data_IF_231845000169
#
_entry.id   IF_231845000169
#
_cell.length_a   1.000
_cell.length_b   1.000
_cell.length_c   1.000
_cell.angle_alpha   90.00
_cell.angle_beta   90.00
_cell.angle_gamma   90.00
#
_symmetry.space_group_name_H-M   'P 1'
#
loop_
_entity.id
_entity.type
_entity.pdbx_description
1 polymer ?
#
# COMPACT_ATOMS: atom_id res chain seq x y z
N UNK A 1 -23.16 2.93 2.95
CA UNK A 1 -22.31 3.46 4.05
C UNK A 1 -20.62 3.83 2.69
N UNK A 2 -20.34 4.84 3.62
CA UNK A 2 -19.20 5.13 2.51
C UNK A 2 -17.83 4.93 3.78
N UNK A 3 -16.33 4.23 3.48
CA UNK A 3 -15.67 4.13 3.89
C UNK A 3 -14.38 4.72 3.56
N UNK A 4 -13.63 5.42 4.43
CA UNK A 4 -12.31 6.29 3.59
C UNK A 4 -11.41 5.20 3.72
N UNK A 5 -10.66 5.28 3.20
CA UNK A 5 -9.19 4.23 2.66
C UNK A 5 -8.05 5.22 2.44
N UNK A 6 -7.65 5.28 3.58
CA UNK A 6 -6.15 6.37 3.68
C UNK A 6 -4.87 5.27 3.13
N UNK A 7 -3.90 5.83 2.07
CA UNK A 7 -3.31 4.46 1.89
C UNK A 7 -1.80 4.89 1.31
N UNK A 8 -0.75 4.76 1.48
CA UNK A 8 0.16 4.86 0.90
C UNK A 8 0.77 3.52 -0.11
N UNK A 9 1.02 3.29 -1.78
CA UNK A 9 1.18 3.02 -2.32
C UNK A 9 2.24 2.08 -1.84
N UNK A 10 3.48 2.64 -1.80
CA UNK A 10 4.54 2.46 -0.90
C UNK A 10 4.49 1.11 0.61
N UNK A 11 3.48 0.47 1.09
CA UNK A 11 3.08 0.27 1.87
C UNK A 11 2.56 -1.11 1.56
N UNK A 12 3.05 -2.90 1.91
CA UNK A 12 2.28 -3.39 1.47
C UNK A 12 0.71 -4.30 2.15
N UNK A 13 0.65 -3.41 3.52
CA UNK A 13 -0.52 -3.60 3.81
C UNK A 13 -1.75 -2.46 2.73
N UNK A 14 -1.48 -1.48 2.48
CA UNK A 14 -2.23 -0.68 1.43
C UNK A 14 -2.64 -1.68 0.00
N UNK A 15 -1.61 -2.45 -0.59
CA UNK A 15 -1.69 -3.33 -1.32
C UNK A 15 -2.50 -3.96 -1.20
N UNK A 16 -2.60 -4.68 0.35
CA UNK A 16 -3.38 -6.23 0.56
C UNK A 16 -4.36 -5.78 1.03
N UNK A 17 -4.72 -4.41 1.29
CA UNK A 17 -6.29 -4.07 1.48
C UNK A 17 -6.78 -3.43 0.17
N UNK A 18 -6.32 -2.89 -0.89
CA UNK A 18 -6.52 -2.58 -2.05
C UNK A 18 -7.38 -3.76 -2.95
N UNK A 19 -6.52 -4.94 -2.66
CA UNK A 19 -6.84 -6.24 -3.29
C UNK A 19 -8.30 -6.60 -2.72
N UNK A 20 -8.69 -6.44 -1.58
CA UNK A 20 -9.51 -7.29 -1.23
C UNK A 20 -10.84 -5.84 -1.13
N UNK A 21 -10.57 -5.02 -1.33
CA UNK A 21 -11.94 -3.95 -1.51
C UNK A 21 -12.91 -4.47 -2.07
N UNK A 22 -12.73 -4.96 -3.39
CA UNK A 22 -14.12 -5.01 -4.49
C UNK A 22 -15.17 -6.14 -3.66
N UNK A 23 -14.59 -7.35 -3.02
CA UNK A 23 -14.83 -8.40 -2.41
C UNK A 23 -15.80 -8.10 -1.51
N UNK A 24 -14.85 -6.42 -0.28
CA UNK A 24 -15.96 -6.13 0.66
C UNK A 24 -17.03 -5.64 0.09
N UNK A 25 -16.83 -4.57 -0.83
CA UNK A 25 -17.99 -3.59 -1.55
C UNK A 25 -19.05 -4.69 -1.95
N UNK A 26 -19.16 -5.32 -3.00
CA UNK A 26 -19.26 -6.53 -2.97
C UNK A 26 -20.69 -7.23 -2.23
N UNK A 27 -20.15 -7.70 -0.76
CA UNK A 27 -20.81 -7.83 0.39
C UNK A 27 -21.08 -7.40 1.44
N UNK A 28 -20.84 -5.95 1.51
CA UNK A 28 -21.19 -5.28 2.25
C UNK A 28 -22.47 -4.33 1.89
N UNK A 29 -22.07 -3.85 0.46
CA UNK A 29 -22.67 -2.48 -0.36
C UNK A 29 -21.98 -1.39 -0.07
N UNK A 30 -21.12 -1.17 0.68
CA UNK A 30 -20.44 -0.28 1.36
C UNK A 30 -19.67 0.46 0.28
N UNK A 31 -19.35 1.66 0.00
CA UNK A 31 -18.30 2.30 -1.45
C UNK A 31 -17.16 2.57 -0.51
N UNK A 32 -15.85 2.39 -1.07
CA UNK A 32 -14.70 2.55 -0.28
C UNK A 32 -14.29 4.51 -1.10
N UNK A 33 -13.85 5.24 -0.79
CA UNK A 33 -13.55 6.70 -0.92
C UNK A 33 -11.63 6.65 -0.89
N UNK A 34 -11.20 6.47 -1.74
CA UNK A 34 -9.53 6.54 -1.30
C UNK A 34 -8.92 7.85 -1.32
N UNK A 35 -8.30 8.04 -0.21
CA UNK A 35 -7.59 9.65 0.14
C UNK A 35 -5.71 8.70 0.24
N UNK A 36 -5.18 9.45 -0.78
CA UNK A 36 -3.47 8.70 -0.81
C UNK A 36 -3.07 9.73 0.40
N UNK A 37 -2.06 9.77 0.93
CA UNK A 37 -1.15 9.99 1.91
C UNK A 37 0.58 9.90 1.97
N UNK A 38 0.98 10.24 2.60
CA UNK A 38 2.08 10.06 2.47
C UNK A 38 2.85 9.44 3.96
N UNK A 39 2.58 8.41 3.52
CA UNK A 39 3.16 7.46 5.26
C UNK A 39 4.32 8.40 6.21
N UNK A 40 5.56 8.07 5.31
CA UNK A 40 6.96 8.53 5.56
C UNK A 40 6.88 9.95 6.24
N UNK A 41 5.66 10.87 5.04
CA UNK A 41 5.79 12.12 5.94
C UNK A 41 5.18 12.34 7.17
N UNK A 42 4.36 11.56 7.32
CA UNK A 42 2.98 11.69 8.76
C UNK A 42 3.99 11.10 9.70
N UNK A 43 5.01 9.84 9.74
CA UNK A 43 5.65 9.79 10.81
C UNK A 43 6.75 10.86 11.05
N UNK A 44 7.48 11.91 9.82
CA UNK A 44 7.99 12.96 10.49
C UNK A 44 7.62 13.47 10.63
N UNK A 45 6.24 14.03 10.71
CA UNK A 45 5.69 15.38 11.03
C UNK A 45 4.95 15.32 12.72
N UNK A 46 4.73 13.58 12.84
CA UNK A 46 4.31 13.89 14.21
C UNK A 46 5.44 12.99 15.45
N UNK A 47 6.54 13.05 14.24
CA UNK A 47 7.63 12.71 15.44
C UNK A 47 7.70 11.23 15.78
N UNK A 48 6.90 10.21 14.84
CA UNK A 48 6.79 9.25 15.16
C UNK A 48 7.76 7.93 14.29
N UNK A 49 8.21 7.16 14.32
CA UNK A 49 9.20 6.08 13.99
C UNK A 49 8.27 4.83 12.89
N UNK A 50 8.79 4.41 11.58
CA UNK A 50 7.85 3.43 11.17
C UNK A 50 7.90 2.64 11.77
N UNK A 51 6.78 1.49 12.23
CA UNK A 51 6.61 0.53 12.82
C UNK A 51 7.71 -0.62 12.57
N UNK A 52 8.26 -0.78 11.65
CA UNK A 52 9.55 -2.17 11.46
C UNK A 52 11.11 -1.58 12.24
N UNK A 53 10.94 -0.48 12.37
CA UNK A 53 12.04 0.17 12.73
C UNK A 53 12.12 0.55 14.56
N UNK A 54 10.35 0.76 14.57
CA UNK A 54 10.22 0.84 16.11
C UNK A 54 10.19 -0.07 16.84
N UNK A 55 9.96 -1.20 16.11
CA UNK A 55 9.75 -2.51 16.60
C UNK A 55 11.16 -3.68 16.67
N UNK A 56 12.22 -2.77 15.92
CA UNK A 56 13.41 -4.29 15.55
C UNK A 56 13.69 -4.90 16.77
N UNK A 57 13.77 -4.24 17.92
CA UNK A 57 14.43 -4.75 19.02
C UNK A 57 13.47 -5.58 19.60
N UNK A 58 12.08 -6.20 19.17
CA UNK A 58 11.14 -6.72 20.02
C UNK A 58 10.97 -8.08 19.44
N UNK A 59 11.46 -9.09 20.26
CA UNK A 59 11.55 -10.55 19.64
C UNK A 59 10.43 -11.06 18.77
N UNK A 60 10.75 -11.46 18.10
CA UNK A 60 9.60 -12.21 16.99
C UNK A 60 8.54 -11.16 16.66
N UNK A 61 8.52 -10.04 17.25
CA UNK A 61 7.93 -8.71 16.04
C UNK A 61 7.53 -8.82 14.36
N UNK A 62 9.06 -8.98 14.44
CA UNK A 62 9.31 -8.87 12.78
C UNK A 62 8.83 -10.21 12.22
N UNK A 63 8.74 -11.51 12.47
CA UNK A 63 8.60 -12.38 12.09
C UNK A 63 7.21 -12.68 12.35
N UNK A 64 5.91 -12.20 13.04
CA UNK A 64 5.29 -12.08 13.73
C UNK A 64 4.36 -11.50 11.95
N UNK A 65 4.74 -10.24 11.80
CA UNK A 65 4.06 -9.25 10.60
C UNK A 65 4.42 -9.98 9.26
N UNK A 66 5.65 -11.16 9.26
CA UNK A 66 5.59 -11.52 8.06
C UNK A 66 4.37 -12.75 8.07
N UNK A 67 4.68 -13.55 9.16
CA UNK A 67 3.60 -14.50 9.42
C UNK A 67 2.13 -13.84 9.12
N UNK A 68 1.66 -12.57 9.53
CA UNK A 68 0.36 -12.42 9.36
C UNK A 68 0.05 -11.76 7.81
N UNK A 69 1.42 -11.38 7.19
CA UNK A 69 1.20 -11.10 6.14
C UNK A 69 0.92 -12.36 4.70
N UNK A 70 1.94 -13.54 5.21
CA UNK A 70 1.40 -14.69 4.42
C UNK A 70 0.34 -15.16 4.84
N UNK A 71 -0.19 -15.18 5.78
CA UNK A 71 -1.74 -15.93 5.90
C UNK A 71 -3.27 -14.91 5.43
N UNK A 72 -2.59 -13.98 5.22
CA UNK A 72 -3.64 -12.83 4.36
C UNK A 72 -3.25 -13.25 2.92
N UNK A 73 -2.34 -13.24 2.46
CA UNK A 73 -1.82 -13.83 1.40
C UNK A 73 -2.71 -14.91 0.66
N UNK A 74 -2.73 -15.93 1.66
CA UNK A 74 -3.46 -17.29 1.87
C UNK A 74 -4.87 -17.33 1.84
N UNK A 75 -5.44 -16.63 2.57
CA UNK A 75 -7.15 -16.45 2.88
C UNK A 75 -7.14 -15.86 1.81
N UNK A 76 -6.77 -14.84 1.13
CA UNK A 76 -7.70 -14.46 -0.09
C UNK A 76 -6.73 -14.35 -1.10
N UNK A 77 -6.10 -15.59 -1.33
CA UNK A 77 -5.52 -16.08 -2.57
C UNK A 77 -4.99 -15.01 -3.66
N UNK A 78 -4.01 -14.06 -2.69
CA UNK A 78 -3.16 -13.06 -3.34
C UNK A 78 -1.97 -13.59 -3.84
N UNK A 79 -1.44 -14.85 -5.11
CA UNK A 79 -0.14 -15.39 -5.24
C UNK A 79 0.26 -14.30 -6.08
N UNK A 80 -0.09 -12.96 -6.88
CA UNK A 80 0.86 -12.47 -7.40
C UNK A 80 1.41 -11.14 -6.35
N UNK A 81 1.25 -11.16 -5.21
CA UNK A 81 2.29 -10.60 -4.56
C UNK A 81 3.99 -10.77 -4.15
N UNK A 82 4.41 -10.42 -4.08
CA UNK A 82 5.87 -10.45 -4.08
C UNK A 82 6.74 -9.26 -2.58
N UNK A 83 7.33 -9.53 -2.05
CA UNK A 83 8.37 -8.55 -0.99
C UNK A 83 9.27 -7.75 -2.08
N UNK A 84 8.48 -6.18 -2.16
CA UNK A 84 9.73 -5.37 -3.16
C UNK A 84 11.26 -5.85 -2.97
N UNK A 85 11.96 -5.70 -3.83
CA UNK A 85 13.49 -5.46 -3.46
C UNK A 85 13.81 -4.30 -3.01
N UNK A 86 13.36 -2.97 -3.53
CA UNK A 86 13.52 -1.80 -2.78
C UNK A 86 12.99 -1.33 -1.82
N UNK A 87 12.04 -2.11 -0.98
CA UNK A 87 11.25 -1.76 -0.21
C UNK A 87 12.62 -1.21 1.00
N UNK A 88 12.27 -0.19 2.02
CA UNK A 88 11.17 0.44 1.91
C UNK A 88 11.20 1.82 0.46
N UNK A 89 10.32 2.14 -0.11
CA UNK A 89 10.61 3.32 -1.14
C UNK A 89 9.79 4.75 -0.89
N UNK A 90 10.38 5.57 -1.45
CA UNK A 90 10.00 6.96 -1.21
C UNK A 90 8.90 7.14 -1.95
N UNK A 91 7.46 7.16 -2.11
CA UNK A 91 6.21 7.54 -1.80
C UNK A 91 6.00 8.81 -2.70
N UNK A 92 7.07 9.66 -2.17
CA UNK A 92 6.14 11.09 -2.92
C UNK A 92 5.64 11.15 -4.11
N UNK A 93 6.55 11.07 -5.09
CA UNK A 93 6.07 10.75 -6.53
C UNK A 93 4.99 10.59 -6.50
N UNK A 94 4.90 9.01 -6.60
CA UNK A 94 4.13 8.50 -6.57
C UNK A 94 2.81 8.87 -6.04
N UNK A 95 2.40 9.75 -5.03
CA UNK A 95 1.39 9.93 -4.04
C UNK A 95 0.26 11.55 -4.88
N UNK A 96 1.92 12.10 -5.38
CA UNK A 96 1.22 13.37 -6.17
C UNK A 96 1.00 12.79 -7.30
N UNK A 97 1.33 11.61 -7.91
CA UNK A 97 1.00 11.20 -9.27
C UNK A 97 -1.06 10.51 -8.80
N UNK A 98 -0.94 9.77 -8.29
CA UNK A 98 -1.93 9.67 -7.33
C UNK A 98 -3.48 10.82 -7.12
N UNK A 99 -2.98 11.99 -6.68
CA UNK A 99 -3.79 13.47 -6.67
C UNK A 99 -3.64 13.95 -7.63
N UNK A 100 -2.94 14.04 -8.92
CA UNK A 100 -3.06 13.70 -10.35
C UNK A 100 -4.20 13.46 -11.01
N UNK A 101 -3.59 11.96 -10.45
CA UNK A 101 -4.84 11.00 -11.35
C UNK A 101 -6.15 10.62 -10.89
N UNK A 102 -6.55 11.68 -9.64
CA UNK A 102 -7.70 11.47 -9.35
C UNK A 102 -8.28 12.73 -9.94
N UNK A 103 -7.34 14.14 -10.11
CA UNK A 103 -8.37 14.87 -11.05
C UNK A 103 -8.44 14.97 -12.78
N UNK A 104 -7.75 13.99 -13.04
CA UNK A 104 -8.26 13.88 -14.30
C UNK A 104 -8.97 12.28 -14.51
N UNK A 105 -9.73 11.79 -13.41
CA UNK A 105 -10.76 11.18 -13.44
C UNK A 105 -10.09 9.43 -13.77
N UNK A 106 -8.84 9.10 -13.37
CA UNK A 106 -8.38 7.50 -13.68
C UNK A 106 -7.17 6.73 -12.41
N UNK A 107 -7.84 7.83 -11.45
CA UNK A 107 -7.35 7.53 -9.52
C UNK A 107 -7.05 5.76 -9.58
N UNK A 108 -8.07 4.68 -10.13
CA UNK A 108 -8.17 3.27 -9.98
C UNK A 108 -7.12 2.37 -11.02
N UNK A 109 -6.95 3.14 -11.46
CA UNK A 109 -6.17 2.40 -13.08
C UNK A 109 -4.70 2.81 -12.72
N UNK A 110 -4.48 4.15 -12.10
CA UNK A 110 -3.32 4.54 -12.03
C UNK A 110 -2.59 3.85 -10.28
N UNK A 111 -3.66 3.45 -9.55
CA UNK A 111 -3.37 3.06 -7.96
C UNK A 111 -3.10 1.39 -8.38
N UNK A 112 -3.89 0.43 -9.07
CA UNK A 112 -3.72 -0.79 -9.84
C UNK A 112 -2.63 -0.99 -10.75
N UNK A 113 -1.80 0.14 -11.44
CA UNK A 113 -0.82 0.13 -12.32
C UNK A 113 0.26 0.17 -11.13
N UNK A 114 0.63 1.24 -10.28
CA UNK A 114 1.58 1.50 -9.33
C UNK A 114 1.66 0.20 -8.38
N UNK A 115 0.36 -0.11 -7.94
CA UNK A 115 0.60 -1.39 -7.44
C UNK A 115 1.11 -2.53 -7.19
N UNK A 116 0.82 -2.78 -8.88
CA UNK A 116 1.17 -3.71 -9.50
C UNK A 116 2.60 -3.93 -10.03
N UNK A 117 3.43 -2.67 -10.57
CA UNK A 117 4.38 -2.50 -10.44
C UNK A 117 5.54 -2.65 -9.71
N UNK A 118 4.96 -2.36 -8.12
CA UNK A 118 5.91 -2.65 -7.06
C UNK A 118 5.76 -3.52 -5.93
N UNK A 119 4.28 -4.48 -5.93
CA UNK A 119 3.99 -5.62 -5.60
C UNK A 119 3.86 -6.52 -6.02
N UNK A 120 3.93 -6.90 -7.91
CA UNK A 120 3.73 -8.09 -8.41
C UNK A 120 4.65 -8.25 -9.31
N UNK A 121 5.32 -7.06 -9.97
CA UNK A 121 6.44 -7.17 -10.47
C UNK A 121 7.92 -6.61 -10.19
N UNK A 122 8.07 -6.22 -8.35
CA UNK A 122 9.06 -5.82 -8.43
C UNK A 122 9.97 -4.75 -8.76
N UNK A 123 9.47 -3.85 -9.18
CA UNK A 123 10.36 -2.37 -10.16
C UNK A 123 10.23 -1.17 -8.78
N UNK A 124 11.17 -0.77 -9.20
CA UNK A 124 11.77 0.30 -8.21
C UNK A 124 11.18 1.45 -8.44
N UNK A 125 10.00 1.93 -8.42
CA UNK A 125 8.91 3.08 -8.59
C UNK A 125 9.20 4.65 -7.85
N UNK A 126 9.92 4.30 -7.18
CA UNK A 126 10.60 5.41 -6.59
C UNK A 126 11.36 6.33 -8.29
N UNK A 127 11.89 5.82 -8.47
CA UNK A 127 12.40 6.42 -10.00
C UNK A 127 11.49 7.08 -10.80
N UNK A 128 11.70 8.32 -11.54
CA UNK A 128 10.60 8.87 -12.15
C UNK A 128 10.81 8.20 -13.63
N UNK A 129 12.05 7.50 -14.00
CA UNK A 129 12.15 7.19 -15.57
C UNK A 129 11.23 5.62 -15.59
N UNK A 130 11.09 4.86 -14.20
CA UNK A 130 9.61 3.75 -13.74
C UNK A 130 8.82 3.78 -13.81
N UNK A 131 8.22 4.93 -13.32
CA UNK A 131 7.34 5.02 -12.80
C UNK A 131 6.26 6.55 -14.04
#
# INVERSE_FOLDING_TARGET
MKVDFIYDVATPNGYLAHKVVPWFEKRTGAKFNYIPCLAGGIFKLTNNTPPLIATANVKNKADYFFTEINRFIEKHKLTKFKNNSYFPQNSLNIQRGAVAAEKLGILMEYIECTMTAMWEKDLNIQELDVL
#
